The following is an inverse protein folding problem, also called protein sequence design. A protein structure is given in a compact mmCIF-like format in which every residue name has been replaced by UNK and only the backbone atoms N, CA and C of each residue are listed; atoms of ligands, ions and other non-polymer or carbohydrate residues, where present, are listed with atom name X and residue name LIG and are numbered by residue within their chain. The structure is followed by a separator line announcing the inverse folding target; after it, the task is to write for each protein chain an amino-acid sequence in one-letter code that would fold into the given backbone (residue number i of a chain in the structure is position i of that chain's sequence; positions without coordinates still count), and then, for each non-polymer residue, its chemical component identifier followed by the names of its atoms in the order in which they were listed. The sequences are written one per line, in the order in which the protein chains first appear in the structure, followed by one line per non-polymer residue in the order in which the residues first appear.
data_IF_099385337784
#
_entry.id   IF_099385337784
#
_cell.length_a   1.000
_cell.length_b   1.000
_cell.length_c   1.000
_cell.angle_alpha   90.00
_cell.angle_beta   90.00
_cell.angle_gamma   90.00
#
_symmetry.space_group_name_H-M   'P 1'
#
loop_
_entity.id
_entity.type
_entity.pdbx_description
1 polymer ?
#
# COMPACT_ATOMS: atom_id res chain seq x y z
N UNK A 1 -27.40 -1.46 -6.94
CA UNK A 1 -25.71 -1.01 -6.41
C UNK A 1 -24.49 -1.37 -8.12
N UNK A 2 -24.37 -0.59 -8.40
CA UNK A 2 -23.59 -1.51 -9.99
C UNK A 2 -22.76 -2.27 -9.38
N UNK A 3 -23.09 -3.07 -10.03
CA UNK A 3 -21.51 -4.55 -9.81
C UNK A 3 -20.29 -4.26 -10.04
N UNK A 4 -19.50 -3.96 -8.83
CA UNK A 4 -17.69 -3.52 -8.98
C UNK A 4 -16.98 -5.03 -9.72
N UNK A 5 -16.95 -6.17 -9.83
CA UNK A 5 -16.79 -6.86 -10.48
C UNK A 5 -16.18 -6.71 -11.97
N UNK A 6 -16.72 -5.96 -12.43
CA UNK A 6 -16.04 -5.20 -14.02
C UNK A 6 -14.96 -4.03 -13.97
N UNK A 7 -14.71 -3.47 -12.92
CA UNK A 7 -13.80 -2.54 -12.14
C UNK A 7 -12.09 -3.06 -12.14
N UNK A 8 -11.90 -4.44 -11.67
CA UNK A 8 -10.92 -5.22 -11.99
C UNK A 8 -11.25 -6.92 -11.69
N UNK A 9 -11.03 -7.14 -13.36
CA UNK A 9 -11.46 -8.59 -13.66
C UNK A 9 -10.96 -9.66 -12.75
N UNK A 10 -9.92 -9.35 -12.25
CA UNK A 10 -8.92 -10.19 -11.24
C UNK A 10 -9.66 -10.10 -10.20
N UNK A 11 -10.43 -9.24 -10.09
CA UNK A 11 -11.40 -9.01 -8.60
C UNK A 11 -12.78 -8.98 -8.33
N UNK A 12 -13.48 -10.64 -8.67
CA UNK A 12 -14.95 -10.70 -8.83
C UNK A 12 -15.91 -10.01 -7.26
N UNK A 13 -15.31 -10.64 -6.24
CA UNK A 13 -15.37 -10.05 -5.19
C UNK A 13 -15.88 -8.87 -4.78
N UNK A 14 -15.69 -8.08 -5.88
CA UNK A 14 -15.66 -6.23 -5.18
C UNK A 14 -17.36 -6.48 -5.20
N UNK A 15 -18.32 -6.79 -5.87
CA UNK A 15 -19.71 -6.91 -5.62
C UNK A 15 -20.14 -6.63 -4.29
N UNK A 16 -19.25 -7.22 -3.28
CA UNK A 16 -19.72 -7.61 -2.04
C UNK A 16 -19.17 -6.39 -1.50
N UNK A 17 -18.66 -5.06 -1.92
CA UNK A 17 -18.00 -4.15 -1.20
C UNK A 17 -19.21 -2.99 -0.97
N UNK A 18 -19.42 -2.45 0.18
CA UNK A 18 -20.74 -1.76 0.33
C UNK A 18 -19.62 0.03 -0.16
N UNK A 19 -20.90 0.94 -0.51
CA UNK A 19 -20.21 2.76 -0.31
C UNK A 19 -19.68 2.38 0.73
N UNK A 20 -20.19 2.38 2.04
CA UNK A 20 -19.76 2.30 3.22
C UNK A 20 -18.37 1.99 3.50
N UNK A 21 -18.29 0.96 3.43
CA UNK A 21 -16.72 0.14 3.34
C UNK A 21 -15.33 1.53 2.43
N UNK A 22 -16.05 1.44 1.05
CA UNK A 22 -15.27 2.92 0.54
C UNK A 22 -14.66 3.91 1.07
N UNK A 23 -16.01 4.10 1.24
CA UNK A 23 -16.08 5.43 2.01
C UNK A 23 -15.17 5.59 3.62
N UNK A 24 -14.71 4.61 3.96
CA UNK A 24 -13.76 4.43 5.14
C UNK A 24 -12.35 4.53 4.89
N UNK A 25 -12.22 4.06 3.51
CA UNK A 25 -11.13 4.35 2.77
C UNK A 25 -10.32 5.74 2.69
N UNK A 26 -11.77 6.03 2.55
CA UNK A 26 -11.14 8.02 2.02
C UNK A 26 -11.33 8.81 3.24
N UNK A 27 -10.33 9.78 2.92
CA UNK A 27 -9.53 11.01 3.45
C UNK A 27 -11.00 12.29 3.09
N UNK A 28 -11.56 12.37 1.93
CA UNK A 28 -12.20 13.10 1.87
C UNK A 28 -13.54 12.53 1.29
N UNK A 29 -14.66 12.53 1.86
CA UNK A 29 -15.54 11.57 1.44
C UNK A 29 -16.06 11.80 0.76
N UNK A 30 -16.53 11.74 -0.50
CA UNK A 30 -17.58 12.25 -1.66
C UNK A 30 -19.04 12.28 -1.33
N UNK A 31 -19.93 13.16 -2.15
CA UNK A 31 -21.42 12.64 -1.87
C UNK A 31 -21.75 11.00 -2.57
N UNK A 32 -22.84 10.54 -1.86
CA UNK A 32 -22.84 9.63 -1.88
C UNK A 32 -23.54 8.98 -3.83
N UNK A 33 -24.15 10.26 -4.27
CA UNK A 33 -24.49 10.01 -5.55
C UNK A 33 -23.32 10.33 -6.53
N UNK A 34 -22.57 11.26 -6.46
CA UNK A 34 -21.12 11.03 -7.16
C UNK A 34 -20.64 10.12 -6.70
N UNK A 35 -20.35 9.00 -5.75
CA UNK A 35 -19.43 8.09 -5.23
C UNK A 35 -19.93 6.81 -6.44
N UNK A 36 -21.72 6.51 -6.55
CA UNK A 36 -22.35 5.47 -7.38
C UNK A 36 -21.86 5.77 -8.61
N UNK A 37 -22.34 7.34 -9.61
CA UNK A 37 -21.94 7.25 -10.88
C UNK A 37 -20.62 7.46 -10.94
N UNK A 38 -19.73 7.50 -9.81
CA UNK A 38 -18.42 6.87 -10.33
C UNK A 38 -18.03 5.64 -10.91
N UNK A 39 -18.68 4.71 -9.94
CA UNK A 39 -18.86 3.44 -9.71
C UNK A 39 -19.31 2.83 -11.16
N UNK A 40 -20.58 3.47 -11.13
CA UNK A 40 -21.03 2.98 -12.53
C UNK A 40 -20.26 2.80 -13.68
N UNK A 41 -19.43 4.46 -14.28
CA UNK A 41 -18.89 4.57 -14.84
C UNK A 41 -17.83 3.40 -15.27
N UNK A 42 -17.33 3.48 -13.85
CA UNK A 42 -15.86 2.16 -14.06
C UNK A 42 -16.58 0.94 -14.41
N UNK A 43 -17.54 0.85 -13.97
CA UNK A 43 -17.82 -0.78 -14.53
C UNK A 43 -17.99 -0.81 -15.89
N UNK A 44 -18.83 0.70 -16.87
CA UNK A 44 -18.42 0.60 -17.83
C UNK A 44 -17.54 1.06 -19.00
N UNK A 45 -16.44 1.50 -18.52
CA UNK A 45 -15.09 1.91 -18.55
C UNK A 45 -13.75 1.34 -17.95
N UNK A 46 -13.48 0.28 -17.51
CA UNK A 46 -12.51 -0.74 -16.28
C UNK A 46 -11.27 0.23 -16.60
N UNK A 47 -10.76 0.69 -17.72
CA UNK A 47 -9.27 0.72 -17.87
C UNK A 47 -9.35 2.37 -17.67
N UNK A 48 -10.13 3.51 -17.56
CA UNK A 48 -10.22 4.80 -17.64
C UNK A 48 -9.23 4.76 -16.46
N UNK A 49 -8.26 5.75 -16.54
CA UNK A 49 -7.28 6.43 -15.36
C UNK A 49 -8.28 7.39 -15.54
N UNK A 50 -7.85 7.77 -13.30
CA UNK A 50 -8.30 9.05 -12.59
C UNK A 50 -7.68 10.23 -13.30
N UNK A 51 -8.33 11.14 -13.77
CA UNK A 51 -7.53 12.47 -13.85
C UNK A 51 -8.18 13.50 -12.64
N UNK A 52 -8.42 13.31 -11.64
CA UNK A 52 -8.16 13.97 -10.56
C UNK A 52 -8.39 13.15 -9.24
N UNK A 53 -7.76 13.65 -8.03
CA UNK A 53 -6.56 13.24 -7.15
C UNK A 53 -8.25 12.79 -6.61
N UNK A 54 -9.64 13.21 -6.64
CA UNK A 54 -10.72 12.83 -5.78
C UNK A 54 -11.61 11.04 -6.25
N UNK A 55 -10.70 11.22 -7.54
CA UNK A 55 -10.97 10.03 -8.39
C UNK A 55 -9.85 9.15 -8.16
N UNK A 56 -8.58 9.34 -7.88
CA UNK A 56 -7.57 8.30 -7.74
C UNK A 56 -8.13 7.67 -6.39
N UNK A 57 -8.00 9.12 -5.41
CA UNK A 57 -8.78 8.49 -3.80
C UNK A 57 -9.89 7.21 -3.83
N UNK A 58 -11.10 7.48 -4.89
CA UNK A 58 -11.92 6.29 -4.88
C UNK A 58 -11.55 5.00 -5.68
N UNK A 59 -10.50 4.95 -6.54
CA UNK A 59 -10.03 4.19 -7.61
C UNK A 59 -8.88 3.35 -6.52
N UNK A 60 -8.10 4.06 -5.70
CA UNK A 60 -7.26 3.51 -4.58
C UNK A 60 -8.07 2.69 -3.17
N UNK A 61 -9.16 3.23 -2.75
CA UNK A 61 -10.04 2.74 -2.21
C UNK A 61 -10.56 1.34 -2.34
N UNK A 62 -11.50 1.47 -3.93
CA UNK A 62 -11.44 0.40 -4.53
C UNK A 62 -10.80 -1.09 -4.63
N UNK A 63 -9.13 -0.49 -4.69
CA UNK A 63 -7.92 -1.42 -4.74
C UNK A 63 -7.85 -2.18 -3.31
N UNK A 64 -7.83 -0.96 -2.28
CA UNK A 64 -7.45 -1.51 -1.15
C UNK A 64 -8.43 -2.91 -0.28
N UNK A 65 -10.01 -2.16 -0.70
CA UNK A 65 -10.81 -3.40 -0.82
C UNK A 65 -11.05 -4.25 -1.29
N UNK A 66 -10.21 -4.52 -2.64
CA UNK A 66 -10.04 -5.70 -3.26
C UNK A 66 -9.00 -6.23 -2.80
N UNK A 67 -7.68 -5.70 -2.40
CA UNK A 67 -6.64 -6.66 -1.99
C UNK A 67 -7.42 -7.03 -0.35
N UNK A 68 -7.94 -6.44 0.55
CA UNK A 68 -8.24 -7.30 1.58
C UNK A 68 -8.95 -8.46 1.66
N UNK A 69 -10.04 -8.70 0.09
CA UNK A 69 -10.53 -9.37 -0.10
C UNK A 69 -9.53 -11.09 -0.64
N UNK A 70 -8.75 -10.69 -1.91
CA UNK A 70 -7.81 -11.00 -1.94
C UNK A 70 -6.24 -10.86 -2.48
N UNK A 71 -5.77 -10.78 -1.20
CA UNK A 71 -4.31 -10.46 -0.77
C UNK A 71 -3.26 -11.07 -1.30
N UNK A 72 -3.66 -12.80 -1.58
CA UNK A 72 -2.51 -13.33 -2.90
C UNK A 72 -2.58 -12.92 -4.03
N UNK A 73 -2.91 -11.77 -4.71
CA UNK A 73 -2.62 -11.55 -5.61
C UNK A 73 -1.45 -10.47 -5.81
N UNK A 74 -1.04 -9.80 -4.80
CA UNK A 74 -0.08 -8.92 -4.67
C UNK A 74 1.02 -9.29 -3.61
N UNK A 75 0.47 -10.30 -2.64
CA UNK A 75 0.88 -10.41 -1.36
C UNK A 75 1.58 -12.17 -1.69
N UNK A 76 2.70 -12.64 -0.71
CA UNK A 76 2.78 -13.57 -1.34
C UNK A 76 4.28 -13.92 0.06
N UNK A 77 3.40 -14.51 1.54
CA UNK A 77 3.90 -14.56 2.47
C UNK A 77 5.05 -15.36 3.04
N UNK A 78 4.89 -16.59 1.86
CA UNK A 78 6.27 -17.45 2.16
C UNK A 78 7.50 -17.13 1.72
N UNK A 79 7.06 -16.03 0.93
CA UNK A 79 8.60 -15.73 0.32
C UNK A 79 8.94 -14.05 0.36
N UNK A 80 8.11 -13.62 1.87
CA UNK A 80 8.12 -12.12 2.42
C UNK A 80 8.39 -10.93 0.79
N UNK A 81 7.58 -11.26 0.18
CA UNK A 81 7.70 -10.38 -1.37
C UNK A 81 6.03 -9.82 -1.81
N UNK A 82 6.13 -8.48 -1.84
CA UNK A 82 5.27 -7.77 -2.60
C UNK A 82 5.20 -8.05 -3.89
N UNK A 83 4.34 -8.29 -4.90
CA UNK A 83 4.33 -7.90 -6.48
C UNK A 83 3.31 -7.53 -7.16
N UNK A 84 4.08 -6.20 -7.54
CA UNK A 84 3.04 -5.09 -8.38
C UNK A 84 2.99 -5.56 -10.04
N UNK A 85 1.91 -6.05 -10.56
CA UNK A 85 1.90 -6.29 -11.94
C UNK A 85 1.85 -5.00 -12.32
N UNK A 86 2.91 -4.65 -13.57
CA UNK A 86 2.91 -3.09 -14.10
C UNK A 86 1.86 -2.56 -14.47
N UNK A 87 0.91 -3.20 -14.83
CA UNK A 87 -0.77 -2.45 -15.50
C UNK A 87 -0.98 -1.83 -14.12
N UNK A 88 -0.86 -1.92 -12.77
CA UNK A 88 -1.15 -1.62 -11.72
C UNK A 88 -0.39 -0.52 -11.45
N UNK A 89 0.96 -0.28 -11.51
CA UNK A 89 1.84 0.68 -11.52
C UNK A 89 1.66 1.60 -12.27
N UNK A 90 1.06 1.27 -13.66
CA UNK A 90 0.82 2.44 -14.68
C UNK A 90 -0.58 2.98 -14.50
N UNK A 91 -1.47 2.53 -13.71
CA UNK A 91 -2.56 3.30 -13.44
C UNK A 91 -3.01 3.89 -12.53
N UNK A 92 -2.03 3.72 -11.49
CA UNK A 92 -1.73 5.01 -9.79
C UNK A 92 -0.32 5.69 -10.16
N UNK A 93 -0.29 5.78 -10.73
CA UNK A 93 1.46 7.44 -10.82
C UNK A 93 1.04 7.97 -9.46
N UNK A 94 1.96 8.33 -8.69
CA UNK A 94 3.08 7.72 -9.01
C UNK A 94 3.31 6.16 -7.99
N UNK A 95 3.92 5.70 -8.28
CA UNK A 95 4.19 4.29 -7.82
C UNK A 95 3.59 4.01 -6.16
N UNK A 96 4.03 5.09 -5.39
CA UNK A 96 3.81 5.64 -3.94
C UNK A 96 2.22 5.02 -4.05
N UNK A 97 1.57 5.88 -4.22
CA UNK A 97 -0.01 5.54 -4.42
C UNK A 97 -0.59 3.97 -4.46
N UNK A 98 -0.15 3.37 -5.40
CA UNK A 98 -0.50 2.10 -5.14
C UNK A 98 0.16 1.17 -4.24
N UNK A 99 1.29 1.52 -3.90
CA UNK A 99 2.41 0.98 -3.02
C UNK A 99 1.97 1.00 -1.44
N UNK A 100 0.93 2.17 -1.02
CA UNK A 100 0.63 2.14 -0.02
C UNK A 100 -0.93 1.84 0.22
N UNK A 101 -1.70 1.96 -0.92
CA UNK A 101 -2.83 1.41 -0.94
C UNK A 101 -2.51 -0.10 -0.78
N UNK A 102 -1.50 -0.78 -1.16
CA UNK A 102 -1.47 -2.66 -1.36
C UNK A 102 -0.74 -2.27 0.64
N UNK A 103 0.37 -2.12 1.26
CA UNK A 103 0.35 -2.03 2.48
C UNK A 103 -0.82 -1.99 3.23
N UNK A 104 -1.39 -0.46 3.11
CA UNK A 104 -2.73 -0.40 3.91
C UNK A 104 -4.04 -1.62 4.01
N UNK A 105 -4.15 -2.15 2.28
CA UNK A 105 -4.89 -3.27 2.52
C UNK A 105 -4.43 -4.69 3.20
N UNK A 106 -2.91 -5.23 2.93
CA UNK A 106 -3.14 -6.41 3.69
C UNK A 106 -2.12 -6.55 4.83
N UNK A 107 -2.26 -5.07 5.38
CA UNK A 107 -1.44 -5.20 6.83
C UNK A 107 -0.17 -5.84 6.98
N UNK A 108 0.85 -5.76 5.85
CA UNK A 108 1.96 -7.08 6.19
C UNK A 108 2.83 -6.62 7.87
N UNK A 109 3.26 -7.79 7.59
CA UNK A 109 3.79 -8.09 9.23
C UNK A 109 5.19 -8.45 8.84
N UNK A 110 6.22 -7.69 9.42
CA UNK A 110 7.44 -8.17 8.97
C UNK A 110 8.05 -7.29 7.98
N UNK A 111 9.30 -7.92 7.04
CA UNK A 111 10.37 -7.15 5.96
C UNK A 111 9.47 -7.77 4.64
N UNK A 112 9.27 -7.06 4.29
CA UNK A 112 9.00 -7.48 2.68
C UNK A 112 9.53 -6.31 1.41
N UNK A 113 9.97 -7.31 0.91
CA UNK A 113 10.43 -6.52 -0.87
C UNK A 113 9.65 -6.40 -1.50
N UNK A 114 9.28 -5.03 -2.18
CA UNK A 114 8.46 -4.87 -2.82
C UNK A 114 9.19 -4.60 -4.56
N UNK A 115 8.42 -5.46 -5.45
CA UNK A 115 8.82 -6.01 -6.76
C UNK A 115 7.68 -5.35 -7.87
N UNK A 116 7.98 -4.76 -8.74
CA UNK A 116 7.06 -4.62 -9.83
C UNK A 116 7.38 -5.53 -11.08
N UNK A 117 6.39 -6.36 -11.14
CA UNK A 117 6.37 -7.45 -12.42
C UNK A 117 6.39 -6.77 -14.05
N UNK A 118 7.03 -6.54 -14.72
CA UNK A 118 6.52 -6.88 -16.15
C UNK A 118 6.39 -8.33 -16.87
N UNK A 119 6.19 -7.97 -18.26
CA UNK A 119 6.12 -9.63 -18.59
C UNK A 119 7.01 -10.46 -18.10
N UNK A 120 8.39 -9.88 -18.31
CA UNK A 120 9.67 -10.71 -18.09
C UNK A 120 10.62 -10.23 -17.66
N UNK A 121 10.51 -8.70 -16.51
CA UNK A 121 11.66 -8.54 -15.65
C UNK A 121 11.09 -7.83 -14.67
N UNK A 122 11.33 -8.40 -13.59
CA UNK A 122 11.19 -7.90 -11.93
C UNK A 122 12.42 -6.88 -11.77
N UNK A 123 11.66 -5.87 -10.95
CA UNK A 123 12.26 -4.73 -10.76
C UNK A 123 12.46 -4.85 -9.53
N UNK A 124 12.95 -4.85 -8.48
CA UNK A 124 12.82 -3.98 -7.00
C UNK A 124 12.64 -2.55 -7.18
N UNK A 125 11.54 -2.04 -6.65
CA UNK A 125 11.32 -1.14 -5.92
C UNK A 125 11.32 -0.24 -4.92
N UNK A 126 11.63 -1.34 -3.29
CA UNK A 126 11.95 -0.96 -2.17
C UNK A 126 11.71 -2.16 -1.17
N UNK A 127 11.46 -1.67 -0.10
CA UNK A 127 11.27 -2.65 0.87
C UNK A 127 10.14 -2.07 1.68
N UNK A 128 9.21 -2.92 2.33
CA UNK A 128 8.77 -2.14 3.74
C UNK A 128 9.10 -2.88 5.10
N UNK A 129 8.84 -2.62 6.23
CA UNK A 129 9.18 -2.80 7.74
C UNK A 129 8.09 -2.53 7.95
N UNK A 130 7.13 -3.45 8.80
CA UNK A 130 6.04 -3.10 9.53
C UNK A 130 6.46 -4.60 10.98
N UNK A 131 6.65 -3.72 11.69
CA UNK A 131 7.18 -4.69 13.16
C UNK A 131 5.73 -5.22 13.38
N UNK A 132 6.05 -6.46 14.50
CA UNK A 132 4.54 -7.30 14.84
C UNK A 132 4.48 -6.43 16.24
N UNK A 133 4.94 -5.52 16.70
CA UNK A 133 4.55 -5.05 18.08
C UNK A 133 5.50 -3.49 17.88
N UNK A 134 4.90 -2.75 17.35
CA UNK A 134 5.12 -1.10 17.30
C UNK A 134 5.42 -0.58 18.27
N UNK A 135 4.49 -1.00 19.56
CA UNK A 135 4.93 -0.35 20.48
C UNK A 135 5.93 -0.73 21.41
N UNK A 136 6.63 -1.84 21.33
CA UNK A 136 7.61 -1.94 21.55
C UNK A 136 9.25 -1.32 21.64
N UNK A 137 9.01 -0.56 20.75
CA UNK A 137 10.22 0.31 19.66
C UNK A 137 10.21 1.57 20.77
N UNK A 138 9.15 2.34 21.17
CA UNK A 138 9.79 3.58 21.30
C UNK A 138 9.30 3.79 22.53
N UNK A 139 9.59 2.78 23.53
CA UNK A 139 9.63 3.17 25.20
C UNK A 139 8.86 4.12 25.68
N UNK A 140 7.45 4.17 24.82
CA UNK A 140 6.54 5.09 25.59
C UNK A 140 6.74 6.39 24.77
N UNK A 141 7.42 6.56 24.01
CA UNK A 141 7.82 7.59 22.97
C UNK A 141 6.89 7.97 21.55
N UNK A 142 7.04 9.13 21.18
CA UNK A 142 6.00 9.57 20.07
C UNK A 142 6.27 8.89 18.66
N UNK A 143 7.75 8.70 18.79
CA UNK A 143 8.52 8.59 17.77
C UNK A 143 9.42 7.41 18.07
N UNK A 144 9.99 6.92 16.86
CA UNK A 144 11.33 5.96 16.78
C UNK A 144 12.32 6.34 16.11
N UNK A 145 13.90 5.67 16.23
CA UNK A 145 14.55 6.19 15.43
C UNK A 145 15.00 5.15 14.57
N UNK A 146 15.15 5.28 13.35
CA UNK A 146 15.43 5.24 12.03
C UNK A 146 16.70 5.51 12.22
N UNK A 147 17.81 4.65 11.79
CA UNK A 147 19.16 4.19 11.57
C UNK A 147 19.25 3.60 10.49
N UNK A 148 20.15 3.99 9.19
CA UNK A 148 20.78 3.15 8.46
C UNK A 148 21.80 3.60 7.95
N UNK A 149 23.41 3.35 8.20
CA UNK A 149 24.84 4.08 8.11
C UNK A 149 24.43 5.59 8.47
N UNK A 150 24.79 6.80 7.66
CA UNK A 150 24.73 7.84 7.83
C UNK A 150 23.38 8.44 7.96
N UNK A 151 21.99 7.88 7.73
CA UNK A 151 21.08 8.20 7.65
C UNK A 151 20.03 8.03 8.87
N UNK A 152 19.88 9.24 9.95
CA UNK A 152 19.13 9.45 10.76
C UNK A 152 17.89 10.11 10.50
N UNK A 153 16.45 9.35 11.04
CA UNK A 153 15.13 10.12 11.20
C UNK A 153 14.65 9.62 12.33
N UNK A 154 13.84 9.96 12.87
CA UNK A 154 12.49 9.98 14.01
C UNK A 154 11.02 9.42 13.20
N UNK A 155 10.54 8.76 13.36
CA UNK A 155 9.41 8.19 12.70
C UNK A 155 8.38 7.72 13.61
N UNK A 156 7.36 8.71 13.06
CA UNK A 156 6.24 8.86 13.91
C UNK A 156 5.92 7.91 14.05
N UNK A 157 4.87 7.17 15.27
CA UNK A 157 4.06 6.24 15.79
C UNK A 157 2.88 6.20 15.43
N UNK A 158 2.09 5.62 14.27
CA UNK A 158 0.94 5.35 13.91
C UNK A 158 0.43 5.92 12.42
N UNK A 159 1.92 5.99 12.09
CA UNK A 159 2.24 6.46 11.00
C UNK A 159 3.22 5.41 9.72
N UNK A 160 2.28 5.62 8.46
CA UNK A 160 3.62 5.33 7.36
C UNK A 160 4.19 6.35 7.17
N UNK A 161 5.54 6.37 6.95
CA UNK A 161 6.86 6.75 6.70
C UNK A 161 7.73 6.29 5.81
N UNK A 162 8.36 7.31 4.40
CA UNK A 162 9.54 6.53 3.68
C UNK A 162 10.57 7.37 3.86
N UNK A 163 11.43 6.33 3.96
CA UNK A 163 12.93 6.58 4.16
C UNK A 163 13.77 6.33 2.42
N UNK A 164 14.49 7.23 2.13
CA UNK A 164 14.98 7.58 0.68
C UNK A 164 16.34 6.42 1.10
N UNK A 165 16.53 5.34 0.73
CA UNK A 165 17.85 4.37 0.60
C UNK A 165 18.44 3.93 -0.58
N UNK A 166 19.40 4.02 -0.96
CA UNK A 166 20.17 3.93 -2.14
C UNK A 166 20.30 2.62 -2.49
N UNK A 167 20.18 1.56 -3.15
CA UNK A 167 19.74 0.05 -4.02
C UNK A 167 20.88 -0.68 -3.35
N UNK A 168 20.91 -0.90 -2.31
CA UNK A 168 21.59 -1.84 -1.85
C UNK A 168 21.14 -2.70 -0.77
N UNK A 169 21.60 -4.03 -0.58
CA UNK A 169 21.72 -4.52 1.13
C UNK A 169 21.59 -4.29 2.04
N UNK A 170 20.99 -3.52 2.96
CA UNK A 170 21.41 -2.27 3.89
C UNK A 170 21.01 -2.56 4.91
N UNK A 171 21.41 -2.40 6.12
CA UNK A 171 20.89 -2.93 7.47
C UNK A 171 20.61 -1.50 8.32
N UNK A 172 19.47 -1.66 8.93
CA UNK A 172 18.65 -0.66 9.39
C UNK A 172 18.15 -1.44 10.26
N UNK A 173 18.41 -0.38 11.69
CA UNK A 173 17.83 0.07 13.04
C UNK A 173 16.67 0.38 13.04
N UNK A 174 16.05 -0.19 13.58
CA UNK A 174 14.82 0.64 13.91
C UNK A 174 14.34 0.69 15.70
N UNK A 175 14.45 1.48 16.30
CA UNK A 175 14.62 1.24 17.98
C UNK A 175 15.54 0.65 18.33
N UNK A 176 15.19 -0.63 18.74
CA UNK A 176 16.33 -1.79 19.28
C UNK A 176 16.50 -3.13 17.89
N UNK A 177 15.57 -3.01 17.58
CA UNK A 177 15.39 -4.04 16.15
C UNK A 177 16.25 -3.99 15.08
N UNK A 178 16.90 -4.87 14.70
CA UNK A 178 17.26 -4.72 13.22
C UNK A 178 16.72 -4.89 12.38
N UNK A 179 16.34 -4.84 10.56
CA UNK A 179 16.47 -5.27 10.01
C UNK A 179 17.30 -5.19 8.59
N UNK A 180 17.01 -5.98 8.16
CA UNK A 180 17.70 -6.31 6.66
C UNK A 180 16.52 -6.25 5.85
N UNK A 181 17.32 -4.99 4.91
CA UNK A 181 15.69 -4.18 3.67
C UNK A 181 17.29 -4.19 2.24
N UNK A 182 16.29 -3.95 1.26
CA UNK A 182 16.41 -3.63 -0.13
C UNK A 182 15.91 -2.40 -0.41
N UNK A 183 17.19 -1.22 -0.36
CA UNK A 183 16.70 0.06 -0.98
C UNK A 183 16.39 -0.08 -2.26
N UNK A 184 15.36 1.13 -2.75
CA UNK A 184 14.88 1.47 -4.52
C UNK A 184 14.26 2.53 -4.53
N UNK A 185 13.78 2.41 -5.36
CA UNK A 185 13.32 4.02 -6.13
C UNK A 185 12.47 4.51 -5.25
N UNK A 186 11.51 3.90 -4.47
CA UNK A 186 10.88 4.26 -2.83
C UNK A 186 11.83 4.05 -1.89
N UNK A 187 12.95 3.62 -2.02
CA UNK A 187 13.50 3.29 -0.79
C UNK A 187 13.31 2.87 0.43
N UNK A 188 12.80 2.85 1.95
CA UNK A 188 12.37 1.73 2.48
C UNK A 188 11.28 2.37 3.25
N UNK A 189 9.89 1.30 3.53
CA UNK A 189 8.80 2.31 3.80
C UNK A 189 8.62 1.58 5.54
N UNK A 190 8.78 2.66 6.44
CA UNK A 190 8.34 1.87 8.09
C UNK A 190 6.65 2.60 7.78
N UNK A 191 6.03 1.20 8.45
CA UNK A 191 4.79 1.44 9.31
C UNK A 191 4.47 0.89 10.17
N UNK A 192 4.56 1.89 11.15
CA UNK A 192 4.46 1.60 12.64
C UNK A 192 3.10 2.14 13.12
N UNK A 193 1.80 1.62 12.30
CA UNK A 193 0.28 1.59 12.90
C UNK A 193 0.04 0.43 13.49
N UNK A 194 -0.65 0.99 14.60
CA UNK A 194 -0.93 0.27 15.79
C UNK A 194 -2.12 -1.08 15.43
N UNK A 195 -3.15 -1.15 13.83
CA UNK A 195 -3.95 -1.38 13.76
C UNK A 195 -3.99 -1.19 12.27
N UNK A 196 -4.58 -2.15 11.32
CA UNK A 196 -5.07 -1.78 9.94
C UNK A 196 -6.52 -1.47 9.94
N UNK A 197 -6.32 -0.58 8.92
CA UNK A 197 -8.14 0.11 9.09
C UNK A 197 -9.12 -0.91 8.82
N UNK A 198 -9.76 -0.80 10.11
CA UNK A 198 -11.16 -1.73 10.35
C UNK A 198 -11.79 -2.32 9.21
#
# INVERSE_FOLDING_TARGET
MPHLSGVFDEFPDLEKVSATQLLAWMTQKPELHFLVNFLGNRVLYPQAVPLTSKELEIDLAILRAAIKIKPGLFFQPQTNKIIIPRMFAQRFPPIGNIVRAIIEGINPKGVHIIYVKDSNKIKVVGSVISPLNPQKLSMNESTVLFSAGNIKKQIPMNAISIVQLSVADTKVELGPEEYKVIGGEMGVIVDLRLGGFG
#
